data_IF_777762583013
#
_entry.id   IF_777762583013
#
_cell.length_a   1.000
_cell.length_b   1.000
_cell.length_c   1.000
_cell.angle_alpha   90.00
_cell.angle_beta   90.00
_cell.angle_gamma   90.00
#
_symmetry.space_group_name_H-M   'P 1'
#
loop_
_entity.id
_entity.type
_entity.pdbx_description
1 polymer ?
#
# COMPACT_ATOMS: atom_id res chain seq x y z
N UNK A 1 2.98 -1.50 -16.37
CA UNK A 1 3.60 -1.35 -15.61
C UNK A 1 2.80 -2.47 -14.47
N UNK A 2 3.08 -3.46 -13.52
CA UNK A 2 2.40 -3.73 -12.34
C UNK A 2 2.26 -3.16 -11.06
N UNK A 3 1.11 -2.67 -11.14
CA UNK A 3 1.12 -1.33 -10.04
C UNK A 3 0.10 -1.93 -9.03
N UNK A 4 0.47 -1.96 -7.87
CA UNK A 4 -0.49 -2.41 -6.67
C UNK A 4 -0.73 -1.22 -5.34
N UNK A 5 -1.76 -0.96 -5.07
CA UNK A 5 -2.09 -0.36 -4.38
C UNK A 5 -3.03 -0.58 -2.90
N UNK A 6 -3.42 -0.01 -1.81
CA UNK A 6 -3.53 -0.43 -0.73
C UNK A 6 -4.87 -0.64 -0.59
N UNK A 7 -5.64 -1.70 0.33
CA UNK A 7 -6.91 -1.76 0.74
C UNK A 7 -7.39 -0.72 1.38
N UNK A 8 -8.56 0.55 0.83
CA UNK A 8 -8.99 1.38 1.34
C UNK A 8 -10.67 1.25 1.42
N UNK A 9 -10.85 0.08 2.13
CA UNK A 9 -12.39 -0.66 1.73
C UNK A 9 -12.50 -0.83 0.35
N UNK A 10 -13.65 -1.00 -0.18
CA UNK A 10 -13.67 -1.38 -1.78
C UNK A 10 -13.41 -0.16 -2.83
N UNK A 11 -12.97 0.61 -1.90
CA UNK A 11 -12.30 1.55 -3.49
C UNK A 11 -10.63 0.32 -4.64
N UNK A 12 -10.60 -0.48 -4.10
CA UNK A 12 -9.66 -1.64 -4.82
C UNK A 12 -10.82 -1.63 -6.27
N UNK A 13 -12.11 -1.86 -6.16
CA UNK A 13 -12.95 -1.73 -7.73
C UNK A 13 -12.84 -0.65 -8.55
N UNK A 14 -12.99 0.19 -8.10
CA UNK A 14 -12.57 1.97 -8.93
C UNK A 14 -10.93 1.43 -9.36
N UNK A 15 -10.27 1.55 -8.54
CA UNK A 15 -8.83 1.64 -9.03
C UNK A 15 -8.23 0.33 -10.04
N UNK A 16 -8.77 -0.10 -9.43
CA UNK A 16 -8.42 -1.80 -10.74
C UNK A 16 -8.85 -1.44 -12.08
N UNK A 17 -10.37 -1.21 -12.43
CA UNK A 17 -11.23 -0.48 -13.53
C UNK A 17 -10.40 0.77 -13.75
N UNK A 18 -9.90 1.36 -13.03
CA UNK A 18 -8.98 2.87 -13.62
C UNK A 18 -7.91 2.72 -14.27
N UNK A 19 -6.91 1.77 -13.26
CA UNK A 19 -5.28 1.54 -13.52
C UNK A 19 -5.39 0.62 -14.85
N UNK A 20 -6.69 -0.30 -15.19
CA UNK A 20 -6.81 -0.91 -16.72
C UNK A 20 -7.13 -0.15 -17.89
N UNK A 21 -7.70 0.98 -17.32
CA UNK A 21 -8.39 2.62 -18.39
C UNK A 21 -7.03 2.77 -18.88
N UNK A 22 -6.25 2.71 -17.88
CA UNK A 22 -4.75 3.88 -18.18
C UNK A 22 -3.76 2.81 -18.62
N UNK A 23 -4.37 1.61 -19.03
CA UNK A 23 -3.09 0.47 -20.03
C UNK A 23 -2.23 0.00 -18.79
N UNK A 24 -2.24 0.12 -17.53
CA UNK A 24 -1.94 -0.51 -16.16
C UNK A 24 -2.01 -1.77 -16.26
N UNK A 25 -1.41 -2.97 -15.16
CA UNK A 25 -1.84 -4.01 -15.26
C UNK A 25 -1.82 -3.93 -13.38
N UNK A 26 -3.20 -3.61 -12.91
CA UNK A 26 -2.91 -3.98 -11.35
C UNK A 26 -3.09 -5.09 -10.69
N UNK A 27 -2.44 -5.08 -9.86
CA UNK A 27 -2.02 -5.94 -8.52
C UNK A 27 -2.74 -5.96 -7.26
N UNK A 28 -3.65 -6.25 -7.30
CA UNK A 28 -4.56 -6.29 -6.05
C UNK A 28 -4.08 -7.03 -5.08
N UNK A 29 -3.72 -6.45 -3.68
CA UNK A 29 -3.27 -7.70 -2.82
C UNK A 29 -4.76 -8.03 -2.21
N UNK A 30 -4.19 -8.94 -1.61
CA UNK A 30 -5.02 -10.21 -1.01
C UNK A 30 -5.78 -9.23 0.24
N UNK A 31 -6.84 -9.54 0.67
CA UNK A 31 -7.82 -8.89 1.50
C UNK A 31 -7.02 -8.91 2.57
N UNK A 32 -6.90 -7.79 3.53
CA UNK A 32 -5.95 -7.34 4.77
C UNK A 32 -6.75 -8.57 5.88
N UNK A 33 -5.50 -9.41 6.50
CA UNK A 33 -5.34 -10.55 7.22
C UNK A 33 -5.08 -9.98 8.43
N UNK A 34 -4.46 -10.54 9.62
CA UNK A 34 -3.85 -10.90 10.70
C UNK A 34 -2.24 -10.55 10.20
N UNK A 35 -2.02 -11.37 9.17
CA UNK A 35 -0.79 -11.13 8.82
C UNK A 35 -0.26 -10.49 8.49
N UNK A 36 -1.17 -9.41 7.06
CA UNK A 36 -0.60 -8.00 6.71
C UNK A 36 -0.57 -7.11 7.72
N UNK A 37 -1.04 -7.23 8.78
CA UNK A 37 -0.60 -5.83 9.69
C UNK A 37 0.27 -6.41 10.77
N UNK A 38 0.85 -8.06 10.59
CA UNK A 38 1.98 -8.53 11.71
C UNK A 38 3.42 -8.26 10.80
N UNK A 39 2.84 -7.99 9.44
CA UNK A 39 4.35 -7.81 8.37
C UNK A 39 4.61 -6.13 8.16
N UNK A 40 3.16 -5.43 7.91
CA UNK A 40 3.50 -3.95 8.21
C UNK A 40 4.28 -3.59 9.53
N UNK A 41 3.59 -4.02 10.64
CA UNK A 41 4.27 -3.78 11.77
C UNK A 41 5.95 -4.41 12.41
N UNK A 42 6.36 -5.15 11.28
CA UNK A 42 7.58 -5.43 11.71
C UNK A 42 8.58 -4.58 10.69
N UNK A 43 8.10 -3.80 9.89
CA UNK A 43 9.15 -3.05 9.59
C UNK A 43 8.45 -1.54 10.05
N UNK A 44 7.53 -0.98 10.09
CA UNK A 44 7.03 -0.02 10.84
C UNK A 44 7.45 0.79 11.54
N UNK A 45 7.83 1.65 11.95
CA UNK A 45 7.79 2.31 13.27
C UNK A 45 6.64 1.97 14.63
N UNK A 46 7.40 1.69 15.55
CA UNK A 46 6.30 1.29 16.84
C UNK A 46 5.52 2.42 17.13
N UNK A 47 5.16 4.04 16.70
CA UNK A 47 4.64 5.22 16.88
C UNK A 47 3.83 5.39 15.83
N UNK A 48 3.89 4.65 14.61
CA UNK A 48 2.98 4.62 13.71
C UNK A 48 1.44 4.17 14.12
N UNK A 49 0.49 4.73 13.32
CA UNK A 49 -0.92 4.59 13.33
C UNK A 49 -1.06 3.04 12.79
N UNK A 50 -2.22 1.83 13.64
CA UNK A 50 -2.71 1.26 12.63
C UNK A 50 -2.95 1.31 11.01
N UNK A 51 -3.68 2.09 10.69
CA UNK A 51 -3.82 2.61 9.05
C UNK A 51 -2.41 2.09 8.54
N UNK A 52 -1.20 3.06 9.04
CA UNK A 52 0.04 3.33 8.22
C UNK A 52 0.76 1.79 8.12
N UNK A 53 0.72 0.74 9.17
CA UNK A 53 1.05 -0.45 9.84
C UNK A 53 0.12 -1.36 8.28
N UNK A 54 -0.84 -1.40 8.28
CA UNK A 54 -1.88 -2.20 7.73
C UNK A 54 -1.56 -1.94 5.74
N UNK A 55 -1.35 -0.43 5.72
CA UNK A 55 -1.57 -0.09 4.21
C UNK A 55 0.09 -0.56 3.83
N UNK A 56 0.86 -0.69 4.75
CA UNK A 56 2.13 -1.08 4.55
C UNK A 56 2.62 -2.38 4.15
N UNK A 57 1.61 -3.38 5.01
CA UNK A 57 1.42 -4.87 4.60
C UNK A 57 0.77 -4.88 3.06
N UNK A 58 -0.69 -4.78 3.29
CA UNK A 58 -0.71 -4.61 1.67
C UNK A 58 0.30 -4.24 0.45
N UNK A 59 1.13 -3.41 0.61
CA UNK A 59 1.95 -3.02 -0.87
C UNK A 59 2.91 -3.95 -0.09
N UNK A 60 3.61 -4.61 0.84
CA UNK A 60 4.21 -5.84 0.65
C UNK A 60 4.01 -7.04 0.02
N UNK A 61 2.25 -7.40 0.34
CA UNK A 61 1.93 -8.43 -0.40
C UNK A 61 1.47 -7.97 -2.09
N UNK A 62 1.04 -7.04 -2.12
CA UNK A 62 1.12 -6.61 -3.47
C UNK A 62 2.57 -7.09 -4.31
N UNK A 63 3.61 -6.47 -3.64
CA UNK A 63 4.54 -6.55 -4.31
C UNK A 63 5.17 -7.81 -4.21
N UNK A 64 5.33 -8.49 -3.41
CA UNK A 64 5.53 -10.12 -3.54
C UNK A 64 4.37 -11.33 -4.15
N UNK A 65 3.03 -10.25 -4.69
CA UNK A 65 2.85 -10.94 -5.77
C UNK A 65 2.87 -10.52 -7.37
N UNK A 66 4.15 -9.57 -7.28
CA UNK A 66 5.08 -9.40 -8.56
C UNK A 66 4.64 -7.81 -9.15
N UNK A 67 4.33 -6.27 -8.54
CA UNK A 67 3.96 -5.73 -8.49
C UNK A 67 5.39 -5.09 -8.63
N UNK A 68 5.71 -3.98 -9.70
CA UNK A 68 7.22 -3.53 -9.46
C UNK A 68 6.95 -1.71 -9.33
N UNK A 69 5.78 -1.22 -8.98
CA UNK A 69 5.09 0.24 -8.53
C UNK A 69 3.89 -0.06 -7.80
N UNK A 70 4.26 0.71 -6.83
CA UNK A 70 3.11 1.10 -5.72
C UNK A 70 2.12 2.40 -6.15
N UNK A 71 0.91 2.35 -6.10
CA UNK A 71 0.27 3.60 -5.75
C UNK A 71 -0.27 3.95 -3.85
N UNK A 72 -0.03 5.49 -3.81
CA UNK A 72 -0.76 5.58 -2.33
C UNK A 72 -1.09 6.48 -2.80
N UNK A 73 -2.55 6.96 -1.88
CA UNK A 73 -3.08 8.21 -1.57
C UNK A 73 -2.47 9.02 -1.08
N UNK A 74 -2.37 10.16 -1.59
CA UNK A 74 -1.73 11.51 -0.54
C UNK A 74 -2.56 12.31 -0.18
N UNK A 75 -2.41 13.30 0.35
CA UNK A 75 -3.39 14.31 0.98
C UNK A 75 -2.98 15.72 2.10
N UNK A 76 -3.74 16.88 1.82
CA UNK A 76 -3.68 17.75 2.77
C UNK A 76 -4.50 17.73 4.12
N UNK A 77 -4.27 17.40 4.88
CA UNK A 77 -5.43 17.13 6.15
C UNK A 77 -4.67 17.33 7.63
N UNK A 78 -5.26 17.06 8.47
CA UNK A 78 -5.01 16.75 9.93
C UNK A 78 -4.40 15.50 10.30
N UNK A 79 -4.39 14.53 9.48
CA UNK A 79 -4.33 12.99 9.29
C UNK A 79 -2.48 13.16 8.88
N UNK A 80 -1.83 12.04 9.12
CA UNK A 80 -0.23 11.82 8.98
C UNK A 80 -0.37 11.10 7.57
N UNK A 81 -1.58 10.89 6.62
CA UNK A 81 -2.08 9.84 5.71
C UNK A 81 -1.22 10.81 4.70
N UNK A 82 -1.24 12.03 5.01
CA UNK A 82 -0.15 12.64 3.54
C UNK A 82 1.02 12.42 3.03
N UNK A 83 1.88 11.96 4.57
CA UNK A 83 2.78 11.57 4.39
C UNK A 83 3.39 9.59 4.33
N UNK A 84 2.10 9.55 4.31
CA UNK A 84 2.40 7.59 4.52
C UNK A 84 3.46 7.15 3.33
N UNK A 85 3.25 7.91 1.77
CA UNK A 85 3.69 7.72 0.86
C UNK A 85 5.13 7.81 0.71
N UNK A 86 5.47 9.30 1.58
CA UNK A 86 7.00 9.09 1.69
C UNK A 86 7.93 8.18 2.37
N UNK A 87 7.53 7.72 3.72
CA UNK A 87 7.89 6.96 4.91
C UNK A 87 7.91 6.06 4.52
N UNK A 88 6.30 5.42 3.60
CA UNK A 88 6.39 3.84 2.98
C UNK A 88 7.89 3.42 2.02
N UNK A 89 7.92 4.64 1.13
CA UNK A 89 9.21 4.48 -0.09
C UNK A 89 10.15 4.34 1.00
N UNK A 90 10.72 5.28 2.06
CA UNK A 90 11.93 5.26 2.64
C UNK A 90 11.94 3.71 2.98
N UNK A 91 11.17 3.30 3.92
CA UNK A 91 11.01 1.95 4.44
C UNK A 91 10.81 0.69 3.41
N UNK A 92 10.53 0.41 2.16
CA UNK A 92 10.37 -0.35 1.40
C UNK A 92 12.27 -0.62 0.36
N UNK A 93 13.08 1.18 -0.17
CA UNK A 93 13.21 1.46 -0.01
C UNK A 93 15.05 0.58 0.42
N UNK A 94 14.63 0.74 1.82
CA UNK A 94 16.10 -0.18 3.01
C UNK A 94 15.12 -1.76 2.91
N UNK A 95 14.57 -2.51 2.52
CA UNK A 95 14.27 -3.79 2.46
C UNK A 95 15.24 -4.27 1.01
N UNK A 96 15.22 -3.41 0.08
CA UNK A 96 15.79 -3.80 -1.37
C UNK A 96 14.94 -4.05 -2.29
#
# INVERSE_FOLDING_TARGET
>A
MKVTFPHLGNAYISIEALLQGLGHEPITPPFTTKRTLEWGSRISPAETCLPFKTILGNMLEGIELGADSVYMIGGWGPCRLGYYAEIQRILLADLG
#
